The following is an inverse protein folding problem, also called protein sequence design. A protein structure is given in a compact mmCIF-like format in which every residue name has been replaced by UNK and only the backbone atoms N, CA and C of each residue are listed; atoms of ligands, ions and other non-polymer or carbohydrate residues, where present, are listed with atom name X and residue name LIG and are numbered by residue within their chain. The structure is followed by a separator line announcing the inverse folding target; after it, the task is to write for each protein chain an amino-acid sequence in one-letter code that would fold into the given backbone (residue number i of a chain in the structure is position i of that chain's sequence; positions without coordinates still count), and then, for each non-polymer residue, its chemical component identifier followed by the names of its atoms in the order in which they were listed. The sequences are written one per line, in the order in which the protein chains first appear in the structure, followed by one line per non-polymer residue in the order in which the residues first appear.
data_IF_936566154474
#
_entry.id   IF_936566154474
#
_cell.length_a   1.000
_cell.length_b   1.000
_cell.length_c   1.000
_cell.angle_alpha   90.00
_cell.angle_beta   90.00
_cell.angle_gamma   90.00
#
_symmetry.space_group_name_H-M   'P 1'
#
loop_
_entity.id
_entity.type
_entity.pdbx_description
1 polymer ?
#
# COMPACT_ATOMS: atom_id res chain seq x y z
N UNK A 1 -10.11 -38.61 -41.14
CA UNK A 1 -11.25 -37.72 -39.77
C UNK A 1 -9.41 -37.97 -38.85
N UNK A 2 -8.86 -37.08 -38.56
CA UNK A 2 -8.51 -36.68 -37.69
C UNK A 2 -8.70 -36.18 -36.22
N UNK A 3 -8.00 -36.90 -35.13
CA UNK A 3 -8.65 -36.63 -33.28
C UNK A 3 -7.99 -35.37 -33.22
N UNK A 4 -9.33 -34.39 -33.36
CA UNK A 4 -9.31 -33.18 -32.40
C UNK A 4 -9.26 -33.33 -31.08
N UNK A 5 -8.54 -33.99 -30.58
CA UNK A 5 -8.66 -34.27 -29.35
C UNK A 5 -7.61 -33.21 -28.53
N UNK A 6 -8.14 -32.08 -28.44
CA UNK A 6 -7.36 -30.62 -27.66
C UNK A 6 -8.44 -29.76 -26.90
N UNK A 7 -8.62 -30.79 -25.51
CA UNK A 7 -9.25 -29.32 -24.80
C UNK A 7 -8.20 -28.44 -24.16
N UNK A 8 -8.04 -27.53 -24.64
CA UNK A 8 -7.06 -26.05 -24.37
C UNK A 8 -8.01 -26.00 -22.57
N UNK A 9 -6.72 -26.29 -21.57
CA UNK A 9 -6.97 -26.03 -20.35
C UNK A 9 -7.71 -24.83 -19.92
N UNK A 10 -8.92 -25.19 -19.83
CA UNK A 10 -10.13 -23.82 -19.13
C UNK A 10 -9.03 -22.56 -18.41
N UNK A 11 -9.08 -21.57 -19.41
CA UNK A 11 -7.90 -20.27 -18.60
C UNK A 11 -8.09 -19.98 -17.82
N UNK A 12 -7.42 -20.15 -16.33
CA UNK A 12 -7.55 -19.57 -14.95
C UNK A 12 -7.58 -17.58 -15.22
N UNK A 13 -8.19 -17.07 -14.46
CA UNK A 13 -8.31 -16.12 -14.75
C UNK A 13 -7.08 -15.45 -13.84
N UNK A 14 -6.92 -14.08 -13.91
CA UNK A 14 -5.59 -13.50 -12.87
C UNK A 14 -5.95 -13.34 -11.21
N UNK A 15 -7.21 -13.43 -11.42
CA UNK A 15 -7.90 -13.77 -9.66
C UNK A 15 -7.94 -14.39 -9.21
N UNK A 16 -7.78 -15.74 -9.75
CA UNK A 16 -7.91 -17.25 -9.44
C UNK A 16 -6.33 -17.42 -8.81
N UNK A 17 -5.77 -17.15 -9.57
CA UNK A 17 -4.26 -16.87 -9.54
C UNK A 17 -3.52 -16.59 -8.72
N UNK A 18 -4.05 -15.30 -8.26
CA UNK A 18 -4.17 -14.40 -6.93
C UNK A 18 -4.38 -15.28 -5.22
N UNK A 19 -5.54 -15.55 -5.45
CA UNK A 19 -5.86 -16.62 -4.82
C UNK A 19 -5.39 -17.90 -4.63
N UNK A 20 -4.46 -18.62 -5.13
CA UNK A 20 -3.67 -19.91 -5.46
C UNK A 20 -2.14 -19.27 -5.82
N UNK A 21 -1.64 -19.02 -5.01
CA UNK A 21 -0.40 -18.72 -4.86
C UNK A 21 0.71 -19.66 -4.91
N UNK A 22 0.42 -21.24 -4.61
CA UNK A 22 1.00 -22.56 -5.16
C UNK A 22 1.25 -22.88 -6.00
N UNK A 23 0.13 -22.81 -6.67
CA UNK A 23 -0.38 -23.10 -8.23
C UNK A 23 0.29 -22.33 -9.29
N UNK A 24 0.03 -20.94 -9.43
CA UNK A 24 0.60 -19.39 -9.63
C UNK A 24 2.23 -19.71 -9.74
N UNK A 25 2.80 -20.24 -8.21
CA UNK A 25 4.31 -19.98 -8.55
C UNK A 25 5.08 -21.34 -9.58
N UNK A 26 3.95 -22.15 -9.82
CA UNK A 26 4.67 -23.37 -10.40
C UNK A 26 4.27 -23.16 -12.09
N UNK A 27 3.29 -22.64 -12.29
CA UNK A 27 2.73 -22.18 -14.16
C UNK A 27 3.33 -20.83 -14.34
N UNK A 28 3.83 -19.88 -13.25
CA UNK A 28 4.91 -19.03 -13.68
C UNK A 28 6.04 -19.72 -13.98
N UNK A 29 6.74 -20.44 -13.43
CA UNK A 29 7.79 -20.86 -13.65
C UNK A 29 8.01 -21.60 -14.50
N UNK A 30 7.13 -22.32 -15.24
CA UNK A 30 6.77 -22.99 -16.81
C UNK A 30 6.70 -21.72 -17.86
N UNK A 31 5.92 -20.60 -17.65
CA UNK A 31 5.79 -20.11 -18.66
C UNK A 31 6.90 -19.22 -18.96
N UNK A 32 7.88 -18.95 -17.62
CA UNK A 32 9.16 -18.11 -17.86
C UNK A 32 10.22 -19.19 -18.55
N UNK A 33 9.95 -20.47 -18.57
CA UNK A 33 10.61 -21.18 -19.42
C UNK A 33 10.83 -21.17 -20.22
N UNK A 34 9.35 -21.76 -20.70
CA UNK A 34 9.23 -22.12 -22.13
C UNK A 34 8.98 -20.33 -22.83
N UNK A 35 8.96 -19.44 -22.47
CA UNK A 35 8.56 -18.32 -22.99
C UNK A 35 7.33 -18.52 -24.10
N UNK A 36 5.85 -19.24 -23.49
CA UNK A 36 4.93 -19.30 -24.01
C UNK A 36 3.51 -18.02 -23.76
N UNK A 37 3.02 -17.34 -24.02
CA UNK A 37 2.02 -16.35 -24.55
C UNK A 37 0.80 -17.14 -24.24
N UNK A 38 0.08 -18.63 -23.70
CA UNK A 38 -1.28 -18.70 -23.68
C UNK A 38 -1.49 -18.11 -22.46
N UNK A 39 -3.04 -17.91 -22.85
CA UNK A 39 -4.08 -17.03 -21.82
C UNK A 39 -3.54 -17.61 -20.30
N UNK A 40 -3.37 -18.62 -20.18
CA UNK A 40 -3.21 -19.21 -18.77
C UNK A 40 -1.62 -18.28 -18.06
N UNK A 41 -0.18 -18.29 -19.58
CA UNK A 41 0.49 -17.74 -18.62
C UNK A 41 0.72 -16.20 -18.48
N UNK A 42 -0.49 -15.09 -19.70
CA UNK A 42 -0.75 -14.42 -19.72
C UNK A 42 -1.43 -13.98 -17.86
N UNK A 43 -2.24 -14.19 -17.57
CA UNK A 43 -3.31 -14.73 -16.41
C UNK A 43 -2.07 -14.52 -15.33
N UNK A 44 -1.33 -15.62 -15.12
CA UNK A 44 -0.30 -16.08 -13.97
C UNK A 44 0.21 -14.77 -13.97
N UNK A 45 1.44 -14.30 -15.49
CA UNK A 45 1.92 -13.19 -15.61
C UNK A 45 1.80 -12.11 -14.68
N UNK A 46 0.57 -11.09 -15.03
CA UNK A 46 -0.26 -10.90 -14.12
C UNK A 46 -0.52 -10.64 -13.00
N UNK A 47 -0.99 -11.63 -12.29
CA UNK A 47 -1.17 -12.32 -10.99
C UNK A 47 -0.42 -12.22 -10.45
N UNK A 48 1.07 -12.95 -10.87
CA UNK A 48 2.17 -12.33 -10.03
C UNK A 48 2.88 -10.87 -10.11
N UNK A 49 2.83 -10.16 -11.32
CA UNK A 49 2.92 -8.77 -11.35
C UNK A 49 1.87 -7.79 -9.85
N UNK A 50 0.89 -9.05 -10.03
CA UNK A 50 0.09 -7.74 -8.82
C UNK A 50 0.94 -8.52 -7.49
N UNK A 51 0.85 -9.64 -7.57
CA UNK A 51 1.41 -9.90 -5.95
C UNK A 51 3.13 -9.00 -5.87
N UNK A 52 3.82 -9.22 -6.72
CA UNK A 52 5.19 -8.29 -6.38
C UNK A 52 4.59 -6.76 -6.37
N UNK A 53 3.55 -6.26 -6.51
CA UNK A 53 2.61 -4.84 -6.42
C UNK A 53 2.74 -4.59 -4.94
N UNK A 54 1.47 -5.51 -4.81
CA UNK A 54 0.92 -5.87 -3.57
C UNK A 54 1.87 -5.57 -1.99
N UNK A 55 2.71 -6.66 -2.24
CA UNK A 55 4.49 -6.93 -1.70
C UNK A 55 5.62 -6.31 -2.02
N UNK A 56 5.30 -4.98 -2.77
CA UNK A 56 6.70 -4.41 -3.05
C UNK A 56 7.16 -3.54 -2.17
N UNK A 57 8.00 -3.19 -1.83
CA UNK A 57 8.70 -2.92 -0.62
C UNK A 57 8.47 -1.59 -1.10
N UNK A 58 8.39 -1.00 0.28
CA UNK A 58 7.97 0.83 0.19
C UNK A 58 8.93 1.66 -0.50
N UNK A 59 8.76 2.09 -1.14
CA UNK A 59 10.03 2.94 -1.67
C UNK A 59 10.22 3.86 -0.59
N UNK A 60 11.86 4.05 -0.71
CA UNK A 60 12.58 4.90 -0.10
C UNK A 60 12.61 6.10 -0.40
N UNK A 61 12.47 7.50 0.69
CA UNK A 61 13.09 8.58 0.44
C UNK A 61 14.20 9.14 0.31
N UNK A 62 15.24 8.81 1.03
CA UNK A 62 16.30 9.04 1.14
C UNK A 62 17.59 8.18 0.33
N UNK A 63 17.18 6.94 -0.36
CA UNK A 63 18.24 6.16 -1.11
C UNK A 63 19.23 5.49 0.02
N UNK A 64 18.64 5.38 1.48
CA UNK A 64 19.42 5.10 2.38
C UNK A 64 19.20 3.94 3.35
N UNK A 65 17.52 4.13 3.18
CA UNK A 65 16.87 3.64 4.49
C UNK A 65 16.43 1.95 3.48
N UNK A 66 16.66 0.67 4.31
CA UNK A 66 16.05 -0.38 3.10
C UNK A 66 14.80 -0.45 3.28
N UNK A 67 14.03 -1.04 2.51
CA UNK A 67 12.27 -1.05 2.75
C UNK A 67 12.04 -1.75 3.78
N UNK A 68 12.51 -2.70 4.19
CA UNK A 68 12.60 -4.10 5.50
C UNK A 68 12.47 -3.10 6.64
N UNK A 69 13.43 -2.35 6.97
CA UNK A 69 13.56 -1.12 8.13
C UNK A 69 12.41 -0.02 8.03
N UNK A 70 11.67 0.62 6.59
CA UNK A 70 10.65 1.19 6.24
C UNK A 70 9.31 0.32 6.76
N UNK A 71 8.99 -0.68 6.44
CA UNK A 71 8.13 -1.61 6.48
C UNK A 71 7.54 -1.62 7.98
N UNK A 72 8.31 -1.92 8.89
CA UNK A 72 8.43 -1.24 10.38
C UNK A 72 8.02 0.24 11.08
N UNK A 73 8.04 0.76 10.14
CA UNK A 73 8.01 2.15 10.89
C UNK A 73 6.35 2.56 11.10
N UNK A 74 5.99 2.83 12.43
CA UNK A 74 4.73 3.23 13.28
C UNK A 74 4.36 4.69 12.91
N UNK A 75 3.78 4.66 11.66
CA UNK A 75 3.37 6.19 11.44
C UNK A 75 2.54 6.91 11.99
N UNK A 76 1.10 6.17 12.43
CA UNK A 76 0.45 6.97 13.38
C UNK A 76 0.96 6.59 14.63
N UNK A 77 0.60 7.99 15.04
CA UNK A 77 1.21 8.91 16.54
C UNK A 77 0.02 9.50 16.77
N UNK A 78 0.63 10.55 17.91
CA UNK A 78 -0.54 12.01 18.43
C UNK A 78 0.72 12.92 17.99
N UNK A 79 0.70 13.63 17.27
CA UNK A 79 1.49 14.59 16.69
C UNK A 79 0.79 15.76 16.96
N UNK A 80 1.38 16.93 17.75
CA UNK A 80 1.42 18.25 17.89
C UNK A 80 1.69 18.48 16.32
N UNK A 81 0.79 20.08 15.75
CA UNK A 81 0.79 20.41 14.62
C UNK A 81 1.28 21.89 14.92
N UNK A 82 1.73 23.11 14.03
CA UNK A 82 1.19 24.19 13.64
C UNK A 82 0.97 24.22 12.12
N UNK A 83 0.04 25.74 12.17
CA UNK A 83 -0.80 25.64 10.73
C UNK A 83 -0.17 27.50 10.53
N UNK A 84 0.83 27.50 9.31
CA UNK A 84 1.10 28.84 8.78
C UNK A 84 -0.36 29.93 8.83
N UNK A 85 -0.20 30.80 9.60
CA UNK A 85 -1.12 31.80 9.61
C UNK A 85 -2.16 31.82 10.92
N UNK A 86 -1.98 30.76 11.46
CA UNK A 86 -2.40 30.66 12.78
C UNK A 86 -1.90 30.20 13.93
N UNK A 87 -2.29 31.18 15.71
CA UNK A 87 -1.80 31.06 16.65
C UNK A 87 -2.25 29.90 17.60
N UNK A 88 -1.22 28.78 17.71
CA UNK A 88 -1.47 27.65 18.47
C UNK A 88 -1.26 26.23 18.09
N UNK A 89 -1.12 25.33 18.99
CA UNK A 89 -0.74 24.10 18.70
C UNK A 89 -1.74 23.36 18.31
N UNK A 90 -2.17 23.18 17.48
CA UNK A 90 -3.31 21.93 17.09
C UNK A 90 -2.77 20.22 16.92
N UNK A 91 -3.94 19.60 17.16
CA UNK A 91 -3.00 18.02 17.49
C UNK A 91 -3.68 16.93 16.36
N UNK A 92 -2.81 15.68 16.01
CA UNK A 92 -3.25 14.90 14.98
C UNK A 92 -3.42 13.83 15.67
N UNK A 93 -4.84 13.37 15.63
CA UNK A 93 -4.73 12.07 16.63
C UNK A 93 -5.38 10.92 15.79
N UNK A 94 -5.42 9.58 15.79
CA UNK A 94 -5.37 8.44 15.90
C UNK A 94 -5.74 7.61 16.18
N UNK A 95 -7.47 6.48 15.72
CA UNK A 95 -7.59 5.50 16.54
C UNK A 95 -6.62 4.56 16.96
N UNK A 96 -7.06 4.03 18.18
CA UNK A 96 -5.83 3.05 18.63
C UNK A 96 -6.07 1.96 17.50
N UNK A 97 -6.44 1.53 17.04
CA UNK A 97 -5.98 0.21 16.27
C UNK A 97 -5.52 0.75 14.76
N UNK A 98 -5.18 1.78 14.92
CA UNK A 98 -4.16 2.42 14.21
C UNK A 98 -2.83 3.02 14.72
N UNK A 99 -2.65 3.17 15.98
CA UNK A 99 -1.48 3.72 16.61
C UNK A 99 -0.49 2.48 16.90
N UNK A 100 0.99 2.94 16.56
CA UNK A 100 1.81 1.93 17.17
C UNK A 100 2.11 0.86 16.03
N UNK A 101 1.01 0.35 15.13
CA UNK A 101 1.36 -0.31 14.04
C UNK A 101 2.35 0.04 12.73
N UNK A 102 3.17 -1.06 12.38
CA UNK A 102 3.92 -0.87 11.17
C UNK A 102 3.03 -0.82 10.06
N UNK A 103 4.14 0.06 8.86
CA UNK A 103 3.19 0.05 7.58
C UNK A 103 2.65 -1.22 6.85
N UNK A 104 3.52 -2.37 7.16
CA UNK A 104 2.87 -3.86 6.50
C UNK A 104 1.70 -4.13 7.40
N UNK A 105 1.64 -3.85 8.44
CA UNK A 105 0.34 -4.82 9.43
C UNK A 105 -0.78 -3.61 8.93
N UNK A 106 -0.13 -2.57 8.41
CA UNK A 106 -1.81 -1.56 7.72
C UNK A 106 -2.15 -1.91 6.97
N UNK A 107 -2.11 -2.84 6.31
CA UNK A 107 -2.55 -3.47 4.54
C UNK A 107 -4.07 -4.06 4.45
N UNK A 108 -4.49 -4.12 6.12
CA UNK A 108 -5.78 -5.12 6.26
C UNK A 108 -6.54 -4.44 7.19
N UNK A 109 -5.90 -3.60 7.75
CA UNK A 109 -6.57 -2.54 9.20
C UNK A 109 -7.41 -1.93 9.04
N UNK A 110 -7.74 -1.52 7.76
CA UNK A 110 -8.59 -0.61 7.17
C UNK A 110 -10.27 -1.29 7.54
N UNK A 111 -10.43 -2.62 7.28
CA UNK A 111 -11.23 -3.58 7.07
C UNK A 111 -11.61 -3.53 8.17
N UNK A 112 -10.88 -3.58 9.56
CA UNK A 112 -11.16 -3.68 11.01
C UNK A 112 -11.60 -2.39 11.40
N UNK A 113 -11.46 -1.24 11.17
CA UNK A 113 -12.27 -0.16 11.49
C UNK A 113 -13.24 0.23 11.69
N UNK A 114 -13.81 0.78 12.72
CA UNK A 114 -15.47 1.36 12.70
C UNK A 114 -15.80 2.78 12.29
N UNK A 115 -16.75 2.77 11.52
CA UNK A 115 -16.77 4.21 10.52
C UNK A 115 -16.16 5.91 11.91
N UNK A 116 -16.68 5.66 13.01
CA UNK A 116 -15.97 6.76 13.91
C UNK A 116 -14.33 6.68 13.89
N UNK A 117 -13.77 5.57 13.75
CA UNK A 117 -12.60 5.57 13.65
C UNK A 117 -11.62 5.78 12.60
N UNK A 118 -12.84 5.47 11.40
CA UNK A 118 -12.23 6.03 9.79
C UNK A 118 -12.61 7.49 9.76
N UNK A 119 -13.49 8.07 10.19
CA UNK A 119 -14.10 9.17 10.14
C UNK A 119 -12.69 10.06 11.54
N UNK A 120 -12.35 9.82 11.84
CA UNK A 120 -11.29 10.27 12.75
C UNK A 120 -9.95 10.45 12.36
N UNK A 121 -9.59 9.36 11.65
CA UNK A 121 -8.86 8.92 10.92
C UNK A 121 -8.26 9.67 9.98
N UNK A 122 -9.52 9.96 8.67
CA UNK A 122 -9.37 10.66 8.12
C UNK A 122 -9.36 12.05 8.24
N UNK A 123 -9.88 12.78 9.25
CA UNK A 123 -10.11 14.19 9.31
C UNK A 123 -8.46 14.96 10.03
N UNK A 124 -7.70 13.67 10.84
CA UNK A 124 -6.50 13.92 10.82
C UNK A 124 -5.64 13.69 9.46
N UNK A 125 -6.35 12.81 8.56
CA UNK A 125 -5.11 12.83 7.75
C UNK A 125 -5.04 13.84 6.38
N UNK A 126 -6.60 14.68 6.77
CA UNK A 126 -6.98 15.73 6.01
C UNK A 126 -6.10 16.81 6.26
N UNK A 127 -6.09 17.13 7.66
CA UNK A 127 -5.48 18.55 8.54
C UNK A 127 -3.80 18.54 8.01
N UNK A 128 -3.10 16.98 7.99
CA UNK A 128 -1.65 17.24 7.44
C UNK A 128 -1.76 17.46 5.99
N UNK A 129 -2.81 17.43 5.37
CA UNK A 129 -2.44 18.09 3.48
C UNK A 129 -2.54 19.31 3.62
N UNK A 130 -3.10 20.10 4.34
CA UNK A 130 -3.21 21.98 4.27
C UNK A 130 -1.79 22.27 4.18
N UNK A 131 -2.12 24.08 3.50
CA UNK A 131 -0.99 24.05 2.84
C UNK A 131 -0.19 24.59 4.53
N UNK A 132 0.45 24.76 4.32
CA UNK A 132 1.56 25.20 6.06
C UNK A 132 1.45 24.50 7.30
N UNK A 133 0.72 23.43 7.02
CA UNK A 133 0.74 22.33 8.23
C UNK A 133 2.07 22.34 8.69
N UNK A 134 2.59 22.03 9.51
CA UNK A 134 4.03 21.58 10.27
C UNK A 134 4.19 20.51 11.26
N UNK A 135 4.73 19.77 11.42
CA UNK A 135 4.90 18.96 12.81
C UNK A 135 6.38 19.70 12.97
N UNK A 136 6.18 20.26 14.59
CA UNK A 136 7.34 21.07 15.34
C UNK A 136 8.22 19.63 15.29
N UNK A 137 9.13 19.26 14.84
CA UNK A 137 10.83 19.16 15.31
C UNK A 137 11.90 18.62 14.12
N UNK A 138 13.53 18.34 14.35
CA UNK A 138 13.91 18.16 13.17
C UNK A 138 13.72 17.50 12.24
N UNK A 139 12.59 16.40 12.97
CA UNK A 139 12.56 15.45 11.42
C UNK A 139 10.84 15.48 11.13
N UNK A 140 10.01 16.71 11.19
CA UNK A 140 8.95 17.04 11.21
C UNK A 140 8.12 16.84 9.27
N UNK A 141 9.19 16.74 8.52
CA UNK A 141 9.44 17.07 6.60
C UNK A 141 9.13 15.19 6.82
N UNK A 142 9.68 14.61 7.34
CA UNK A 142 9.79 12.90 7.29
C UNK A 142 8.94 12.27 7.81
N UNK A 143 8.53 12.93 9.45
CA UNK A 143 7.31 12.01 9.72
C UNK A 143 6.03 12.62 9.05
N UNK A 144 5.99 14.22 8.36
CA UNK A 144 4.65 14.38 8.00
C UNK A 144 4.77 13.52 6.34
N UNK A 145 5.84 13.15 5.74
CA UNK A 145 5.67 12.71 4.51
C UNK A 145 5.22 11.04 4.91
N UNK A 146 5.80 9.96 5.92
CA UNK A 146 5.81 9.26 6.02
C UNK A 146 3.86 8.91 6.66
N UNK A 147 3.69 10.20 6.96
CA UNK A 147 1.98 9.73 7.40
C UNK A 147 1.28 10.09 6.33
N UNK A 148 1.59 11.22 5.56
CA UNK A 148 0.77 11.04 4.05
C UNK A 148 0.93 9.68 3.52
N UNK A 149 1.34 8.92 3.30
CA UNK A 149 1.74 7.84 2.91
C UNK A 149 0.90 7.13 3.20
N UNK A 150 0.79 7.03 4.72
CA UNK A 150 -0.11 5.90 5.50
C UNK A 150 -1.40 6.40 5.23
N UNK A 151 -1.79 7.33 4.91
CA UNK A 151 -3.31 8.11 4.94
C UNK A 151 -3.60 7.33 3.72
N UNK A 152 -2.33 7.68 2.75
CA UNK A 152 -2.74 7.19 1.18
C UNK A 152 -2.75 5.91 1.24
N UNK A 153 -2.17 4.77 1.71
CA UNK A 153 -2.36 3.55 2.01
C UNK A 153 -3.92 3.03 1.99
N UNK A 154 -4.17 3.34 3.15
CA UNK A 154 -5.61 3.26 4.00
C UNK A 154 -6.83 3.85 3.24
N UNK A 155 -6.21 4.30 2.19
CA UNK A 155 -7.55 5.50 1.21
C UNK A 155 -8.46 6.50 2.37
N UNK A 156 -7.42 6.51 3.26
CA UNK A 156 -8.16 8.09 3.99
C UNK A 156 -8.47 9.54 3.19
N UNK A 157 -6.86 10.06 2.33
CA UNK A 157 -7.29 10.93 1.85
C UNK A 157 -6.67 10.42 0.00
N UNK A 158 -6.96 11.41 -1.04
CA UNK A 158 -6.53 10.97 -2.45
C UNK A 158 -5.27 11.40 -2.26
N UNK A 159 -4.81 9.57 -3.16
CA UNK A 159 -3.58 9.98 -3.80
C UNK A 159 -3.40 10.89 -5.49
N UNK A 160 -2.72 11.94 -4.95
CA UNK A 160 -2.39 12.49 -6.14
C UNK A 160 -1.69 12.38 -7.03
N UNK A 161 -2.34 12.53 -8.45
CA UNK A 161 -1.89 11.83 -9.70
C UNK A 161 -0.52 12.89 -10.37
N UNK A 162 0.60 11.98 -9.81
CA UNK A 162 1.89 12.97 -9.88
C UNK A 162 3.13 12.23 -8.60
N UNK A 163 2.37 11.54 -7.90
CA UNK A 163 3.30 11.19 -6.96
C UNK A 163 4.34 10.35 -7.19
N UNK A 164 5.45 10.44 -7.59
CA UNK A 164 6.44 9.66 -7.88
C UNK A 164 7.13 9.28 -6.28
N UNK A 165 7.25 8.06 -6.22
CA UNK A 165 8.54 8.07 -4.86
C UNK A 165 9.83 7.90 -5.18
#
# INVERSE_FOLDING_TARGET
MALMAGCSEEAKTTQWYVEHPDVLAKVYAACKESGDATLNCQSATQAQFQIKQLNAPIPGFDGVTSSKERGKVAPFKTYDITVLGKRGVSQLSFPEPLLGKSLNDLKNVRQTLKESDLALAKASCEKIKDIGTNIPNDHGSEIQYRLIYACQLLELIQREKGFKP
#
